data_IF_024263511663
#
_entry.id   IF_024263511663
#
_cell.length_a   1.000
_cell.length_b   1.000
_cell.length_c   1.000
_cell.angle_alpha   90.00
_cell.angle_beta   90.00
_cell.angle_gamma   90.00
#
_symmetry.space_group_name_H-M   'P 1'
#
loop_
_entity.id
_entity.type
_entity.pdbx_description
1 polymer ?
#
# COMPACT_ATOMS: atom_id res chain seq x y z
N UNK A 1 -34.97 28.59 11.58
CA UNK A 1 -35.37 27.49 11.00
C UNK A 1 -34.74 27.01 10.23
N UNK A 2 -32.94 27.51 9.90
CA UNK A 2 -32.13 27.35 8.94
C UNK A 2 -30.63 27.03 9.48
N UNK A 3 -30.28 26.52 11.46
CA UNK A 3 -29.39 26.81 11.46
C UNK A 3 -29.41 24.50 11.60
N UNK A 4 -30.35 23.86 11.47
CA UNK A 4 -30.11 22.31 11.47
C UNK A 4 -29.78 21.76 10.21
N UNK A 5 -30.76 21.93 8.95
CA UNK A 5 -29.66 21.93 7.42
C UNK A 5 -28.59 21.90 7.34
N UNK A 6 -27.69 22.84 7.98
CA UNK A 6 -25.97 23.57 8.19
C UNK A 6 -25.31 22.28 8.59
N UNK A 7 -25.78 21.72 10.37
CA UNK A 7 -24.95 20.70 10.53
C UNK A 7 -24.80 19.89 10.16
N UNK A 8 -25.62 18.91 9.47
CA UNK A 8 -25.80 18.31 8.56
C UNK A 8 -24.91 18.10 7.12
N UNK A 9 -25.52 19.22 6.51
CA UNK A 9 -24.72 19.16 5.47
C UNK A 9 -22.71 19.14 5.80
N UNK A 10 -22.26 20.02 6.86
CA UNK A 10 -21.11 19.85 7.35
C UNK A 10 -20.58 18.87 7.86
N UNK A 11 -21.60 18.13 8.66
CA UNK A 11 -21.12 16.65 9.22
C UNK A 11 -20.91 15.66 8.16
N UNK A 12 -21.87 16.19 6.80
CA UNK A 12 -22.07 15.11 5.67
C UNK A 12 -20.73 15.30 4.74
N UNK A 13 -19.85 16.69 4.46
CA UNK A 13 -19.02 16.99 4.19
C UNK A 13 -17.59 16.43 4.81
N UNK A 14 -18.00 16.61 5.77
CA UNK A 14 -16.36 15.98 6.78
C UNK A 14 -16.80 14.64 6.71
N UNK A 15 -17.47 13.86 6.95
CA UNK A 15 -17.35 12.77 6.48
C UNK A 15 -17.48 11.70 4.89
N UNK A 16 -17.97 12.38 4.16
CA UNK A 16 -17.36 12.20 2.67
C UNK A 16 -15.44 12.33 2.42
N UNK A 17 -15.32 13.76 3.59
CA UNK A 17 -13.51 13.87 2.76
C UNK A 17 -12.97 12.66 4.03
N UNK A 18 -13.53 12.56 5.45
CA UNK A 18 -12.76 11.50 6.03
C UNK A 18 -12.82 10.21 4.93
N UNK A 19 -13.47 9.57 4.57
CA UNK A 19 -13.66 8.49 3.96
C UNK A 19 -13.15 8.42 1.96
N UNK A 20 -12.97 9.44 1.61
CA UNK A 20 -12.06 9.72 0.69
C UNK A 20 -10.77 9.65 1.34
N UNK A 21 -10.04 10.36 1.75
CA UNK A 21 -8.91 9.82 2.26
C UNK A 21 -8.47 8.68 2.92
N UNK A 22 -9.45 8.17 3.81
CA UNK A 22 -9.55 6.66 4.12
C UNK A 22 -9.42 5.80 3.06
N UNK A 23 -10.31 5.66 1.69
CA UNK A 23 -10.12 5.48 0.93
C UNK A 23 -9.07 5.07 0.02
N UNK A 24 -8.35 6.07 -0.19
CA UNK A 24 -7.15 6.93 -0.69
C UNK A 24 -5.76 5.78 -0.26
N UNK A 25 -5.49 5.99 0.98
CA UNK A 25 -4.95 5.33 2.29
C UNK A 25 -5.11 3.32 1.45
N UNK A 26 -6.74 3.32 2.26
CA UNK A 26 -6.58 1.90 1.71
C UNK A 26 -6.54 1.42 -0.13
N UNK A 27 -6.61 2.19 -0.91
CA UNK A 27 -5.97 1.73 -1.66
C UNK A 27 -4.83 1.57 -2.27
N UNK A 28 -4.09 2.30 -1.68
CA UNK A 28 -2.33 2.01 -1.42
C UNK A 28 -2.08 0.89 -0.71
N UNK A 29 -2.61 0.03 0.31
CA UNK A 29 -2.83 -1.03 0.84
C UNK A 29 -2.87 -2.18 0.39
N UNK A 30 -3.98 -2.33 -0.61
CA UNK A 30 -4.24 -3.19 -1.58
C UNK A 30 -3.58 -2.85 -3.08
N UNK A 31 -2.83 -2.28 -3.52
CA UNK A 31 -2.17 -2.25 -4.28
C UNK A 31 -0.90 -2.50 -3.92
N UNK A 32 -0.42 -2.56 -2.54
CA UNK A 32 0.96 -3.51 -2.31
C UNK A 32 0.69 -4.81 -2.28
N UNK A 33 -0.44 -5.17 -1.56
CA UNK A 33 -1.16 -6.77 -1.85
C UNK A 33 -1.08 -7.56 -2.90
N UNK A 34 -1.83 -6.54 -4.16
CA UNK A 34 -1.65 -6.80 -5.52
C UNK A 34 -0.62 -8.04 -5.83
N UNK A 35 0.37 -6.69 -5.48
CA UNK A 35 1.49 -6.64 -6.21
C UNK A 35 2.45 -7.74 -5.47
N UNK A 36 2.02 -7.80 -4.57
CA UNK A 36 2.80 -9.18 -3.58
C UNK A 36 2.02 -10.57 -4.04
N UNK A 37 1.15 -10.47 -4.25
CA UNK A 37 0.05 -12.03 -5.35
C UNK A 37 0.23 -11.88 -6.66
N UNK A 38 1.06 -10.63 -7.22
CA UNK A 38 1.68 -11.15 -8.60
C UNK A 38 2.96 -12.16 -8.05
N UNK A 39 3.82 -10.91 -7.53
CA UNK A 39 5.09 -11.89 -6.72
C UNK A 39 5.21 -13.12 -7.20
N UNK A 40 3.71 -13.87 -5.37
CA UNK A 40 3.58 -15.20 -5.54
C UNK A 40 3.38 -15.96 -6.55
N UNK A 41 1.95 -15.25 -7.57
CA UNK A 41 1.99 -16.19 -8.74
C UNK A 41 2.91 -15.96 -9.76
N UNK A 42 3.83 -15.39 -9.90
CA UNK A 42 5.29 -15.84 -10.52
C UNK A 42 6.24 -16.67 -10.24
N UNK A 43 6.46 -16.70 -8.82
CA UNK A 43 7.44 -17.33 -8.15
C UNK A 43 6.75 -17.90 -7.03
N UNK A 44 6.55 -19.12 -7.09
CA UNK A 44 5.46 -19.80 -5.61
C UNK A 44 6.26 -20.09 -4.55
N UNK A 45 7.72 -19.83 -5.22
CA UNK A 45 9.22 -20.49 -4.11
C UNK A 45 9.62 -19.29 -3.48
N UNK A 46 9.20 -17.87 -3.93
CA UNK A 46 9.02 -16.91 -3.13
C UNK A 46 8.27 -16.57 -2.30
N UNK A 47 7.16 -17.17 -2.54
CA UNK A 47 6.03 -17.26 -1.37
C UNK A 47 5.58 -17.71 -0.07
N UNK A 48 7.04 -18.48 0.44
CA UNK A 48 7.58 -18.75 1.26
C UNK A 48 8.10 -17.96 2.42
N UNK A 49 8.49 -16.55 1.89
CA UNK A 49 9.49 -15.42 2.48
C UNK A 49 8.54 -14.37 2.68
N UNK A 50 7.74 -14.75 2.39
CA UNK A 50 6.81 -13.19 2.40
C UNK A 50 5.46 -13.18 3.19
N UNK A 51 5.93 -13.19 4.64
CA UNK A 51 5.04 -12.84 5.81
C UNK A 51 4.91 -11.46 5.71
N UNK A 52 4.10 -11.01 5.61
CA UNK A 52 3.42 -9.57 5.63
C UNK A 52 4.47 -7.98 5.52
N UNK A 53 5.95 -8.56 5.39
CA UNK A 53 6.72 -8.00 6.35
C UNK A 53 8.63 -7.34 5.79
N UNK A 54 8.21 -8.72 4.19
CA UNK A 54 10.34 -8.71 3.60
C UNK A 54 9.91 -7.11 2.93
N UNK A 55 11.37 -6.97 3.50
CA UNK A 55 11.87 -5.68 3.21
C UNK A 55 12.59 -5.85 1.43
N UNK A 56 11.44 -4.81 0.37
CA UNK A 56 12.38 -5.17 -1.49
C UNK A 56 13.85 -5.98 -1.51
N UNK A 57 14.26 -5.08 -0.45
CA UNK A 57 15.95 -5.40 -1.10
C UNK A 57 16.15 -6.75 -0.56
N UNK A 58 15.31 -7.31 0.51
CA UNK A 58 15.51 -8.85 0.68
C UNK A 58 14.91 -9.57 -0.24
N UNK A 59 13.82 -9.51 -1.18
CA UNK A 59 13.36 -10.05 -2.04
C UNK A 59 13.94 -10.33 -3.69
N UNK A 60 14.64 -8.87 -3.60
CA UNK A 60 15.64 -8.92 -4.96
C UNK A 60 17.19 -10.32 -4.51
N UNK A 61 17.19 -10.01 -3.34
CA UNK A 61 18.35 -11.39 -2.79
C UNK A 61 17.81 -12.63 -2.92
N UNK A 62 16.38 -12.77 -2.32
CA UNK A 62 16.36 -14.04 -2.79
C UNK A 62 16.12 -14.46 -4.08
N UNK A 63 15.94 -13.36 -5.05
CA UNK A 63 15.92 -13.74 -6.72
C UNK A 63 16.99 -13.72 -7.25
N UNK A 64 18.20 -13.23 -6.95
CA UNK A 64 19.42 -13.27 -7.21
C UNK A 64 19.83 -14.73 -6.98
N UNK A 65 19.54 -15.70 -6.01
CA UNK A 65 20.24 -16.66 -5.56
C UNK A 65 19.73 -17.62 -6.48
N UNK A 66 18.43 -17.49 -6.53
CA UNK A 66 17.45 -19.07 -7.43
C UNK A 66 17.71 -18.96 -8.66
N UNK A 67 18.52 -18.35 -9.24
CA UNK A 67 19.40 -18.49 -10.73
C UNK A 67 17.57 -18.70 -11.69
N UNK A 68 16.81 -17.56 -11.44
CA UNK A 68 15.82 -18.11 -12.21
C UNK A 68 15.47 -17.84 -13.78
N UNK A 69 15.01 -18.51 -14.66
CA UNK A 69 14.96 -17.58 -16.16
C UNK A 69 14.75 -16.48 -16.71
N UNK A 70 15.58 -15.60 -17.53
CA UNK A 70 15.99 -14.42 -17.52
C UNK A 70 14.25 -13.60 -17.62
N UNK A 71 13.67 -14.14 -17.89
CA UNK A 71 12.06 -13.56 -18.64
C UNK A 71 11.81 -13.62 -17.25
N UNK A 72 11.83 -14.21 -16.16
CA UNK A 72 11.09 -14.63 -15.23
C UNK A 72 11.47 -13.46 -14.14
N UNK A 73 12.71 -13.71 -13.99
CA UNK A 73 13.54 -12.43 -12.87
C UNK A 73 13.15 -11.32 -13.50
N UNK A 74 13.10 -10.51 -14.53
CA UNK A 74 12.92 -9.17 -15.11
C UNK A 74 11.74 -8.78 -14.97
N UNK A 75 10.13 -9.83 -15.13
CA UNK A 75 9.01 -9.48 -14.56
C UNK A 75 9.15 -9.21 -12.97
N UNK A 76 9.62 -10.29 -12.34
CA UNK A 76 9.59 -10.06 -10.47
C UNK A 76 10.49 -9.14 -9.96
N UNK A 77 11.32 -8.54 -10.83
CA UNK A 77 12.30 -7.11 -10.76
C UNK A 77 11.69 -6.25 -10.81
N UNK A 78 10.69 -5.80 -11.85
CA UNK A 78 10.24 -5.00 -12.09
C UNK A 78 8.90 -4.80 -10.68
N UNK A 79 8.33 -5.78 -10.61
CA UNK A 79 7.42 -6.04 -9.36
C UNK A 79 7.72 -5.70 -8.07
N UNK A 80 8.83 -5.66 -7.48
CA UNK A 80 9.72 -5.86 -6.50
C UNK A 80 10.30 -4.23 -6.59
N UNK A 81 10.55 -3.50 -7.65
CA UNK A 81 10.72 -2.33 -7.97
C UNK A 81 9.13 -1.28 -7.67
N UNK A 82 8.31 -1.70 -7.93
CA UNK A 82 7.14 -1.17 -7.80
C UNK A 82 6.68 -1.53 -6.43
N UNK A 83 6.98 -2.26 -5.56
CA UNK A 83 6.77 -2.46 -4.00
C UNK A 83 7.28 -1.54 -3.59
N UNK A 84 8.50 -1.69 -3.81
CA UNK A 84 9.18 -0.31 -3.19
C UNK A 84 8.67 0.83 -3.40
N UNK A 85 8.54 1.62 -4.39
CA UNK A 85 8.13 2.83 -4.66
C UNK A 85 6.54 2.86 -3.75
N UNK A 86 5.97 2.02 -3.97
CA UNK A 86 4.37 2.12 -3.40
C UNK A 86 5.04 1.90 -1.87
N UNK A 87 5.43 1.13 -1.34
CA UNK A 87 6.08 1.51 0.29
C UNK A 87 6.63 2.95 0.69
N UNK A 88 7.21 3.53 -0.19
CA UNK A 88 8.29 4.68 0.24
C UNK A 88 7.37 6.04 0.11
N UNK A 89 5.95 5.69 -1.26
CA UNK A 89 4.91 6.57 -1.54
C UNK A 89 4.03 7.20 -0.31
N UNK A 90 3.77 5.79 0.45
CA UNK A 90 2.37 4.96 1.08
C UNK A 90 3.46 5.54 2.63
N UNK A 91 4.23 6.00 2.74
CA UNK A 91 5.03 6.23 4.31
C UNK A 91 5.40 7.74 3.96
N UNK A 92 5.18 8.13 2.92
CA UNK A 92 5.09 9.91 2.94
C UNK A 92 3.94 10.60 2.79
N UNK A 93 2.70 9.44 2.66
CA UNK A 93 1.23 10.17 2.89
C UNK A 93 0.88 9.93 3.85
N UNK A 94 1.58 9.10 4.81
CA UNK A 94 1.11 8.87 6.29
C UNK A 94 1.60 10.03 7.19
N UNK A 95 2.80 10.66 6.62
CA UNK A 95 3.25 11.93 7.42
C UNK A 95 2.73 13.26 7.32
N UNK A 96 2.17 13.28 5.95
CA UNK A 96 1.46 14.75 5.46
C UNK A 96 -0.14 14.60 5.78
N UNK A 97 -0.52 15.82 5.97
CA UNK A 97 -1.59 16.26 6.32
C UNK A 97 -2.52 16.47 4.82
N UNK A 98 -3.99 15.95 5.02
CA UNK A 98 -4.73 15.23 6.03
C UNK A 98 -4.59 14.10 6.08
N UNK A 99 -3.62 12.93 5.58
CA UNK A 99 -3.46 11.20 5.70
C UNK A 99 -2.70 11.42 7.02
N UNK A 100 -2.38 12.29 8.06
CA UNK A 100 -1.51 11.73 8.95
C UNK A 100 -2.44 11.52 10.21
N UNK A 101 -3.66 12.67 9.95
CA UNK A 101 -4.55 12.94 11.47
C UNK A 101 -5.85 11.25 11.02
N UNK A 102 -6.32 11.54 10.10
CA UNK A 102 -6.55 10.21 9.14
C UNK A 102 -6.35 9.20 9.21
N UNK A 103 -5.23 9.14 8.94
CA UNK A 103 -3.99 7.57 8.62
C UNK A 103 -4.17 6.96 10.62
N UNK A 104 -3.92 7.91 11.96
CA UNK A 104 -4.05 7.70 13.03
C UNK A 104 -5.59 7.32 13.76
N UNK A 105 -6.66 7.87 13.03
CA UNK A 105 -8.24 7.62 13.77
C UNK A 105 -8.23 6.26 12.61
N UNK A 106 -7.84 5.95 11.62
CA UNK A 106 -8.19 5.34 10.87
C UNK A 106 -7.19 3.69 11.41
N UNK A 107 -6.22 3.47 12.52
CA UNK A 107 -5.17 3.08 12.49
C UNK A 107 -4.31 2.27 11.49
N UNK A 108 -4.01 3.31 10.34
CA UNK A 108 -3.04 3.00 9.52
C UNK A 108 -1.79 3.06 10.10
N UNK A 109 -0.56 2.14 9.47
CA UNK A 109 0.52 2.34 10.41
C UNK A 109 1.29 1.83 8.72
N UNK A 110 2.70 2.57 9.14
CA UNK A 110 4.34 2.48 7.97
C UNK A 110 3.89 1.14 8.22
N UNK A 111 4.51 0.53 6.75
CA UNK A 111 4.61 -0.64 6.17
C UNK A 111 6.02 -0.84 5.86
#
# INVERSE_FOLDING_TARGET
MGFIPLFIMLGGGCLLFFLTVKNALQRKLNQQKELLFKLNSLNPELGIIVDDSSDPDLLIAALKEKQTEKSVTQKALKIIRDLKVNRIQYNELLKKAPYNWVGKIARFHSI
#
